data_IF_996060893889
#
_entry.id   IF_996060893889
#
_cell.length_a   1.000
_cell.length_b   1.000
_cell.length_c   1.000
_cell.angle_alpha   90.00
_cell.angle_beta   90.00
_cell.angle_gamma   90.00
#
_symmetry.space_group_name_H-M   'P 1'
#
loop_
_entity.id
_entity.type
_entity.pdbx_description
1 polymer ?
#
# COMPACT_ATOMS: atom_id res chain seq x y z
N UNK A 1 -2.59 -0.87 -0.70
CA UNK A 1 -0.96 -1.09 -0.82
C UNK A 1 -1.10 -2.23 -0.22
N UNK A 2 0.09 -2.92 -0.63
CA UNK A 2 0.61 -4.47 -0.03
C UNK A 2 2.28 -4.09 0.07
N UNK A 3 2.61 -4.37 1.03
CA UNK A 3 3.98 -4.58 1.83
C UNK A 3 4.87 -5.89 1.52
N UNK A 4 5.72 -6.30 0.77
CA UNK A 4 6.47 -7.65 1.14
C UNK A 4 7.63 -7.89 2.05
N UNK A 5 7.99 -8.67 2.26
CA UNK A 5 9.01 -9.03 3.47
C UNK A 5 10.17 -8.43 2.88
N UNK A 6 10.66 -8.46 1.65
CA UNK A 6 11.85 -7.36 1.51
C UNK A 6 11.77 -6.09 1.35
N UNK A 7 10.63 -5.91 1.70
CA UNK A 7 10.31 -4.04 1.88
C UNK A 7 9.47 -3.31 0.35
N UNK A 8 9.53 -4.42 -0.89
CA UNK A 8 8.81 -3.92 -2.27
C UNK A 8 7.63 -4.03 -1.66
N UNK A 9 6.94 -1.91 -2.28
CA UNK A 9 5.83 -1.68 -1.90
C UNK A 9 5.00 -2.23 -3.54
N UNK A 10 3.69 -2.65 -3.44
CA UNK A 10 2.60 -2.42 -4.27
C UNK A 10 1.52 -2.04 -4.38
N UNK A 11 1.15 -0.52 -5.02
CA UNK A 11 -0.15 0.03 -4.96
C UNK A 11 -1.23 -0.84 -6.44
N UNK A 12 -2.42 -0.83 -5.47
CA UNK A 12 -3.20 -1.83 -6.14
C UNK A 12 -4.62 -0.82 -5.78
N UNK A 13 -4.89 -0.53 -7.23
CA UNK A 13 -6.01 0.16 -7.89
C UNK A 13 -7.04 -0.44 -7.96
N UNK A 14 -8.46 -0.49 -6.73
CA UNK A 14 -9.70 -1.42 -6.62
C UNK A 14 -10.89 -1.12 -8.04
N UNK A 15 -11.08 -1.81 -8.57
CA UNK A 15 -12.08 -1.96 -9.78
C UNK A 15 -13.03 -1.01 -9.03
N UNK A 16 -13.86 -0.02 -9.86
CA UNK A 16 -14.68 0.74 -9.25
C UNK A 16 -16.23 -0.27 -9.19
N UNK A 17 -16.13 -1.59 -10.00
CA UNK A 17 -17.31 -2.71 -9.79
C UNK A 17 -17.00 -3.45 -8.58
N UNK A 18 -16.07 -3.43 -7.48
CA UNK A 18 -15.79 -4.15 -6.61
C UNK A 18 -16.10 -3.49 -5.43
N UNK A 19 -16.57 -2.18 -5.62
CA UNK A 19 -17.69 -1.14 -4.60
C UNK A 19 -19.08 -1.42 -4.41
N UNK A 20 -19.33 -2.08 -3.40
CA UNK A 20 -20.63 -1.92 -2.77
C UNK A 20 -21.52 -1.16 -1.86
N UNK A 21 -22.57 -0.92 -1.86
CA UNK A 21 -23.07 0.08 -0.98
C UNK A 21 -24.38 -0.63 -0.24
N UNK A 22 -24.34 -1.36 0.90
CA UNK A 22 -24.94 -2.68 1.34
C UNK A 22 -26.02 -1.41 2.29
N UNK A 23 -26.46 -0.22 2.21
CA UNK A 23 -26.93 0.54 2.67
C UNK A 23 -26.36 2.05 3.23
N UNK A 24 -27.06 2.85 3.29
CA UNK A 24 -26.69 4.16 3.70
C UNK A 24 -25.70 4.10 4.98
N UNK A 25 -24.77 5.34 4.36
CA UNK A 25 -23.12 5.75 5.21
C UNK A 25 -22.53 4.27 5.05
N UNK A 26 -22.55 2.85 4.18
CA UNK A 26 -22.02 2.36 4.74
C UNK A 26 -21.57 1.53 2.90
N UNK A 27 -20.20 1.42 3.05
CA UNK A 27 -19.84 0.86 2.11
C UNK A 27 -18.56 -0.36 1.93
N UNK A 28 -19.03 -1.30 1.06
CA UNK A 28 -18.30 -2.99 0.77
C UNK A 28 -17.13 -2.99 -0.22
N UNK A 29 -16.21 -2.92 -0.30
CA UNK A 29 -14.85 -3.13 -1.35
C UNK A 29 -14.81 -4.97 -0.83
N UNK A 30 -14.89 -5.18 -2.16
CA UNK A 30 -14.75 -7.09 -2.36
C UNK A 30 -14.07 -6.86 -3.75
N UNK A 31 -12.52 -6.56 -3.27
CA UNK A 31 -11.62 -7.22 -4.75
C UNK A 31 -10.59 -8.13 -4.61
N UNK A 32 -10.01 -8.77 -5.65
CA UNK A 32 -9.00 -9.55 -5.69
C UNK A 32 -7.74 -9.10 -6.20
N UNK A 33 -6.87 -9.62 -4.64
CA UNK A 33 -5.32 -9.05 -5.12
C UNK A 33 -4.94 -10.76 -5.45
N UNK A 34 -3.97 -10.34 -6.78
CA UNK A 34 -2.52 -11.16 -7.52
C UNK A 34 -1.61 -10.51 -6.58
N UNK A 35 -0.82 -12.10 -5.88
CA UNK A 35 -0.04 -11.72 -5.04
C UNK A 35 1.21 -12.29 -6.06
N UNK A 36 2.18 -11.61 -6.41
CA UNK A 36 3.24 -12.46 -7.21
C UNK A 36 5.14 -11.79 -6.63
N UNK A 37 5.55 -12.73 -6.04
CA UNK A 37 6.49 -12.54 -5.56
C UNK A 37 7.96 -13.14 -6.09
N UNK A 38 9.12 -13.29 -6.19
CA UNK A 38 10.42 -14.60 -6.16
C UNK A 38 9.85 -15.53 -5.16
N UNK A 39 10.00 -16.84 -5.78
CA UNK A 39 10.10 -17.81 -3.98
C UNK A 39 10.14 -17.51 -3.25
N UNK A 40 10.01 -17.58 -1.93
CA UNK A 40 10.30 -17.53 -0.30
C UNK A 40 10.60 -18.92 -0.32
N UNK A 41 11.70 -19.52 0.57
CA UNK A 41 11.92 -20.19 1.00
C UNK A 41 11.71 -21.16 2.53
N UNK A 42 10.89 -19.83 2.85
CA UNK A 42 10.34 -19.86 4.36
C UNK A 42 8.92 -18.89 4.63
N UNK A 43 8.53 -19.40 5.01
CA UNK A 43 6.48 -18.60 5.50
C UNK A 43 6.81 -17.12 6.13
N UNK A 44 6.48 -15.82 5.24
CA UNK A 44 6.88 -15.09 5.74
C UNK A 44 5.33 -14.36 5.97
N UNK A 45 5.56 -13.03 6.32
CA UNK A 45 4.13 -11.75 6.66
C UNK A 45 4.59 -10.56 5.52
N UNK A 46 3.10 -10.27 4.73
CA UNK A 46 3.57 -9.65 4.24
C UNK A 46 2.04 -8.55 4.81
N UNK A 47 2.03 -7.03 4.49
CA UNK A 47 1.30 -6.20 5.28
C UNK A 47 0.43 -5.50 4.16
N UNK A 48 -0.95 -5.82 4.35
CA UNK A 48 -2.19 -4.69 3.52
C UNK A 48 -2.98 -3.98 3.93
N UNK A 49 -2.70 -2.70 3.55
CA UNK A 49 -3.49 -1.44 4.00
C UNK A 49 -4.19 -0.41 2.87
N UNK A 50 -5.33 -0.34 3.73
CA UNK A 50 -6.22 0.93 2.74
C UNK A 50 -5.12 2.01 2.65
N UNK A 51 -5.31 2.12 1.78
CA UNK A 51 -4.59 4.39 1.66
C UNK A 51 -6.17 4.84 0.80
N UNK A 52 -6.14 5.83 1.23
CA UNK A 52 -7.00 7.11 0.55
C UNK A 52 -6.11 8.00 -0.64
N UNK A 53 -6.60 7.85 -1.84
CA UNK A 53 -5.65 8.51 -2.85
C UNK A 53 -6.21 10.49 -2.78
N UNK A 54 -5.40 11.13 -2.92
CA UNK A 54 -5.32 12.64 -2.83
C UNK A 54 -4.86 13.43 -3.76
N UNK A 55 -5.23 13.76 -4.87
CA UNK A 55 -5.03 14.89 -5.87
C UNK A 55 -4.72 16.36 -5.36
N UNK A 56 -3.57 16.18 -5.05
CA UNK A 56 -3.39 17.63 -4.20
C UNK A 56 -3.01 18.49 -5.80
N UNK A 57 -3.09 19.73 -5.64
CA UNK A 57 -3.73 20.69 -7.18
C UNK A 57 -1.93 21.03 -7.25
N UNK A 58 -1.06 21.10 -6.22
CA UNK A 58 0.37 21.04 -6.17
C UNK A 58 0.96 20.04 -7.02
N UNK A 59 0.72 18.89 -7.31
CA UNK A 59 1.40 17.73 -7.64
C UNK A 59 1.41 18.00 -9.33
N UNK A 60 0.56 18.77 -9.92
CA UNK A 60 0.56 18.75 -10.93
C UNK A 60 1.89 20.38 -11.78
N UNK A 61 2.05 20.75 -10.59
CA UNK A 61 3.00 22.01 -10.77
C UNK A 61 4.63 21.57 -10.49
N UNK A 62 4.49 20.34 -9.01
CA UNK A 62 5.44 19.96 -9.10
C UNK A 62 6.29 19.11 -9.82
N UNK A 63 5.26 18.20 -10.39
CA UNK A 63 5.97 17.02 -11.31
C UNK A 63 6.94 17.80 -12.98
N UNK A 64 6.93 19.56 -12.82
CA UNK A 64 7.60 20.18 -13.83
C UNK A 64 8.68 20.89 -12.74
N UNK A 65 8.59 21.04 -11.29
CA UNK A 65 9.10 21.81 -10.91
C UNK A 65 9.93 21.79 -9.41
N UNK A 66 11.21 21.34 -9.58
CA UNK A 66 12.22 21.72 -8.00
C UNK A 66 11.91 21.02 -6.96
N UNK A 67 12.94 20.00 -6.40
CA UNK A 67 13.06 19.68 -5.24
C UNK A 67 12.82 20.72 -4.06
N UNK A 68 12.28 20.96 -2.86
CA UNK A 68 11.95 21.78 -1.71
C UNK A 68 12.39 21.28 -0.62
N UNK A 69 13.63 21.86 -0.45
CA UNK A 69 14.05 21.05 1.45
C UNK A 69 13.21 21.90 2.34
N UNK A 70 12.35 20.99 3.48
CA UNK A 70 12.49 20.77 5.07
C UNK A 70 12.82 19.92 5.42
N UNK A 71 12.66 19.01 6.65
CA UNK A 71 13.48 20.01 7.81
C UNK A 71 12.01 19.94 8.46
N UNK A 72 11.80 19.55 9.93
CA UNK A 72 13.74 19.76 10.72
C UNK A 72 12.81 18.80 12.30
N UNK A 73 13.52 18.31 12.60
CA UNK A 73 13.28 17.44 13.96
C UNK A 73 12.35 16.75 14.52
N UNK A 74 12.01 15.29 14.39
CA UNK A 74 12.53 14.42 16.17
C UNK A 74 12.47 13.21 15.92
N UNK A 75 13.53 12.76 16.50
CA UNK A 75 14.31 11.29 16.74
C UNK A 75 12.93 10.58 16.98
N UNK A 76 13.10 9.30 16.12
CA UNK A 76 12.25 7.74 16.72
C UNK A 76 12.24 7.26 15.50
N UNK A 77 13.28 5.58 15.50
CA UNK A 77 13.03 5.00 14.38
C UNK A 77 13.33 4.99 13.13
N UNK A 78 13.98 4.63 11.94
CA UNK A 78 13.52 4.72 10.47
C UNK A 78 12.15 3.53 10.61
N UNK A 79 11.16 4.03 10.89
CA UNK A 79 9.94 3.40 10.62
C UNK A 79 9.94 4.18 8.82
N UNK A 80 9.59 2.55 8.09
CA UNK A 80 9.89 2.89 6.56
C UNK A 80 8.89 3.16 5.61
N UNK A 81 8.57 4.99 6.06
CA UNK A 81 7.65 5.46 5.76
C UNK A 81 7.54 5.51 3.94
N UNK A 82 7.09 4.52 3.53
CA UNK A 82 6.74 4.07 2.02
C UNK A 82 5.41 4.77 1.87
N UNK A 83 5.93 5.98 1.77
CA UNK A 83 4.76 7.37 1.76
C UNK A 83 4.74 7.47 0.07
N UNK A 84 4.13 6.51 -0.37
CA UNK A 84 3.90 7.36 -1.53
C UNK A 84 3.03 8.22 -2.15
N UNK A 85 3.71 9.13 -3.02
CA UNK A 85 3.18 10.86 -3.23
C UNK A 85 1.23 10.74 -3.37
N UNK A 86 0.72 11.68 -3.28
CA UNK A 86 -0.80 11.44 -3.68
C UNK A 86 -1.47 10.55 -2.54
N UNK A 87 -0.67 10.18 -1.68
CA UNK A 87 -2.19 9.25 -0.96
C UNK A 87 -1.67 9.25 0.87
N UNK A 88 -2.54 8.69 1.22
CA UNK A 88 -2.33 8.83 3.11
C UNK A 88 -3.08 7.71 3.31
N UNK A 89 -3.07 7.56 4.44
CA UNK A 89 -2.77 6.03 5.49
C UNK A 89 -4.31 6.00 5.65
N UNK A 90 -5.54 5.19 5.11
CA UNK A 90 -6.79 5.34 5.34
C UNK A 90 -7.12 3.86 6.73
N UNK A 91 -6.49 3.38 6.57
CA UNK A 91 -6.58 2.15 7.71
C UNK A 91 -5.26 1.38 8.58
N UNK A 92 -4.94 0.73 9.42
CA UNK A 92 -4.30 0.09 10.02
C UNK A 92 -3.60 -0.96 9.15
N UNK A 93 -2.84 -1.17 8.79
CA UNK A 93 -2.23 -2.16 8.07
C UNK A 93 -2.62 -3.75 8.72
N UNK A 94 -2.86 -4.62 7.80
CA UNK A 94 -3.38 -6.14 8.31
C UNK A 94 -2.21 -7.00 7.72
N UNK A 95 -1.74 -8.00 8.83
CA UNK A 95 -0.56 -9.03 8.28
C UNK A 95 -1.18 -10.32 7.94
N UNK A 96 -1.16 -10.60 6.98
CA UNK A 96 -1.20 -11.97 6.19
C UNK A 96 -0.13 -12.56 6.07
N UNK A 97 0.15 -14.11 6.56
CA UNK A 97 1.09 -14.76 6.87
C UNK A 97 0.69 -15.59 5.48
N UNK A 98 2.02 -15.88 5.13
CA UNK A 98 1.83 -16.88 3.77
C UNK A 98 2.94 -17.85 3.75
N UNK A 99 2.37 -19.12 3.54
CA UNK A 99 3.15 -20.15 3.33
C UNK A 99 3.68 -20.01 1.99
N UNK A 100 5.51 -20.56 1.76
CA UNK A 100 6.16 -21.38 0.77
C UNK A 100 4.97 -21.69 -0.60
N UNK A 101 5.57 -21.60 -1.54
CA UNK A 101 4.45 -22.62 -2.80
C UNK A 101 5.91 -23.85 -2.46
N UNK A 102 5.07 -25.00 -2.21
CA UNK A 102 5.97 -26.04 -2.35
C UNK A 102 6.60 -26.83 -3.94
N UNK A 103 7.69 -26.84 -3.71
CA UNK A 103 8.35 -27.22 -5.01
C UNK A 103 7.82 -28.66 -5.74
N UNK A 104 7.87 -27.75 -6.82
CA UNK A 104 7.29 -28.91 -7.73
C UNK A 104 8.47 -29.94 -7.88
N UNK A 105 8.10 -30.96 -7.71
CA UNK A 105 9.09 -32.13 -7.71
C UNK A 105 8.98 -32.58 -9.31
#
# INVERSE_FOLDING_TARGET
QVVYPDGQVQIIHPKPADFRNPGPGRHRLITQVYLSHTAWTEPCQIEVRLLLAYSSSRSKVMSRASNSTWGESTETVPSTESSTEGTIPFSKPVKVFLMPKPARR
#
